data_IF_315833283409
#
_entry.id   IF_315833283409
#
_cell.length_a   1.000
_cell.length_b   1.000
_cell.length_c   1.000
_cell.angle_alpha   90.00
_cell.angle_beta   90.00
_cell.angle_gamma   90.00
#
_symmetry.space_group_name_H-M   'P 1'
#
loop_
_entity.id
_entity.type
_entity.pdbx_description
1 polymer ?
#
# COMPACT_ATOMS: atom_id res chain seq x y z
N UNK A 1 10.14 -29.86 -15.08
CA UNK A 1 11.09 -28.98 -14.09
C UNK A 1 10.62 -27.65 -13.86
N UNK A 2 9.35 -27.54 -13.13
CA UNK A 2 9.30 -26.12 -13.40
C UNK A 2 9.94 -25.24 -12.69
N UNK A 3 10.36 -24.41 -13.21
CA UNK A 3 11.19 -22.67 -12.82
C UNK A 3 10.05 -22.42 -11.48
N UNK A 4 10.03 -22.59 -10.27
CA UNK A 4 9.42 -21.89 -9.21
C UNK A 4 9.80 -20.30 -9.63
N UNK A 5 9.39 -19.69 -10.27
CA UNK A 5 9.44 -17.93 -10.38
C UNK A 5 9.99 -16.89 -8.85
N UNK A 6 11.18 -16.67 -9.00
CA UNK A 6 11.91 -16.47 -7.89
C UNK A 6 11.21 -14.75 -7.28
N UNK A 7 9.78 -14.89 -7.13
CA UNK A 7 9.18 -13.55 -6.88
C UNK A 7 7.54 -14.26 -6.68
N UNK A 8 7.38 -12.92 -6.26
CA UNK A 8 5.83 -12.93 -5.15
C UNK A 8 4.64 -13.37 -6.64
N UNK A 9 4.19 -13.27 -8.09
CA UNK A 9 3.53 -13.25 -8.98
C UNK A 9 2.25 -11.75 -8.71
N UNK A 10 2.63 -11.11 -8.29
CA UNK A 10 1.62 -10.03 -7.60
C UNK A 10 0.48 -9.90 -8.88
N UNK A 11 -0.41 -9.87 -8.90
CA UNK A 11 -1.41 -9.89 -10.05
C UNK A 11 -1.07 -8.38 -10.85
N UNK A 12 -0.84 -7.42 -10.41
CA UNK A 12 -0.84 -5.74 -10.66
C UNK A 12 0.71 -5.43 -9.68
N UNK A 13 1.33 -4.14 -10.56
CA UNK A 13 1.91 -3.30 -9.46
C UNK A 13 1.05 -2.36 -8.76
N UNK A 14 1.11 -2.80 -7.09
CA UNK A 14 0.92 -1.66 -6.54
C UNK A 14 0.32 -0.11 -7.10
N UNK A 15 1.71 0.22 -7.40
CA UNK A 15 1.70 1.74 -7.85
C UNK A 15 0.74 1.96 -8.99
N UNK A 16 0.58 0.65 -9.87
CA UNK A 16 -0.92 1.02 -11.02
C UNK A 16 -1.90 0.64 -10.24
N UNK A 17 -1.95 -0.15 -9.93
CA UNK A 17 -3.61 -0.21 -8.79
C UNK A 17 -3.82 1.18 -8.24
N UNK A 18 -3.27 1.89 -7.56
CA UNK A 18 -3.28 3.00 -7.16
C UNK A 18 -3.84 3.89 -7.92
N UNK A 19 -3.38 3.96 -9.04
CA UNK A 19 -3.02 5.59 -10.09
C UNK A 19 -4.36 4.90 -10.76
N UNK A 20 -5.06 3.82 -10.92
CA UNK A 20 -6.14 3.38 -11.65
C UNK A 20 -7.36 3.53 -10.25
N UNK A 21 -7.18 3.55 -9.31
CA UNK A 21 -7.94 3.36 -8.52
C UNK A 21 -8.28 4.94 -8.24
N UNK A 22 -7.51 5.53 -8.04
CA UNK A 22 -7.29 6.97 -8.86
C UNK A 22 -8.12 8.09 -9.14
N UNK A 23 -7.72 7.47 -10.95
CA UNK A 23 -8.24 8.30 -11.87
C UNK A 23 -9.31 7.57 -12.15
N UNK A 24 -10.29 6.33 -11.63
CA UNK A 24 -11.23 6.20 -11.84
C UNK A 24 -12.35 6.44 -10.77
N UNK A 25 -12.09 6.90 -9.77
CA UNK A 25 -13.00 7.94 -8.49
C UNK A 25 -12.35 9.56 -8.70
N UNK A 26 -11.70 9.89 -9.36
CA UNK A 26 -11.64 10.97 -10.22
C UNK A 26 -12.10 11.37 -11.33
N UNK A 27 -12.36 10.29 -12.31
CA UNK A 27 -13.47 10.64 -13.32
C UNK A 27 -14.52 10.42 -13.28
N UNK A 28 -15.03 9.26 -12.78
CA UNK A 28 -16.33 9.71 -11.63
C UNK A 28 -16.85 10.73 -10.98
N UNK A 29 -16.19 11.41 -10.26
CA UNK A 29 -16.27 12.89 -9.12
C UNK A 29 -16.65 13.56 -10.02
N UNK A 30 -15.58 13.75 -11.55
CA UNK A 30 -15.76 14.72 -12.50
C UNK A 30 -17.37 14.90 -13.22
N UNK A 31 -17.91 13.57 -13.66
CA UNK A 31 -19.68 13.59 -14.26
C UNK A 31 -20.35 13.80 -13.15
N UNK A 32 -20.00 13.16 -11.80
CA UNK A 32 -20.93 13.41 -10.71
C UNK A 32 -20.40 13.63 -9.40
N UNK A 33 -20.13 15.08 -9.23
CA UNK A 33 -19.18 15.03 -7.78
C UNK A 33 -20.29 15.16 -6.42
N UNK A 34 -19.82 14.19 -5.81
CA UNK A 34 -20.21 14.51 -4.23
C UNK A 34 -19.14 15.00 -3.38
N UNK A 35 -19.56 15.65 -2.64
CA UNK A 35 -18.85 16.54 -1.85
C UNK A 35 -19.40 15.86 -0.30
N UNK A 36 -18.52 15.58 0.45
CA UNK A 36 -18.65 14.83 1.91
C UNK A 36 -18.23 16.03 2.95
N UNK A 37 -16.93 16.95 2.71
CA UNK A 37 -16.76 17.83 3.84
C UNK A 37 -17.36 18.97 3.91
N UNK A 38 -17.72 19.15 5.02
CA UNK A 38 -18.83 20.43 5.44
C UNK A 38 -17.94 21.87 4.74
N UNK A 39 -18.79 22.95 4.24
CA UNK A 39 -18.15 24.14 4.06
C UNK A 39 -16.89 25.15 4.88
N UNK A 40 -17.70 24.53 6.28
CA UNK A 40 -16.82 25.19 7.66
C UNK A 40 -15.53 24.45 7.38
N UNK A 41 -14.94 23.79 7.20
CA UNK A 41 -13.91 22.68 7.08
C UNK A 41 -13.08 22.93 6.03
N UNK A 42 -11.81 22.98 6.47
CA UNK A 42 -10.45 23.40 4.74
C UNK A 42 -10.29 22.01 5.10
N UNK A 43 -10.71 20.88 3.82
CA UNK A 43 -10.11 20.27 3.33
C UNK A 43 -8.85 19.76 3.15
N UNK A 44 -8.52 21.01 2.42
CA UNK A 44 -7.19 20.74 1.92
C UNK A 44 -6.35 20.81 2.68
N UNK A 45 -6.29 21.54 3.97
CA UNK A 45 -5.08 21.32 4.97
C UNK A 45 -5.02 20.10 5.64
N UNK A 46 -6.11 19.43 5.68
CA UNK A 46 -6.39 17.93 6.50
C UNK A 46 -5.81 17.04 5.53
N UNK A 47 -6.24 17.28 4.32
CA UNK A 47 -5.91 16.46 2.96
C UNK A 47 -4.38 16.11 2.53
N UNK A 48 -3.64 17.32 2.55
CA UNK A 48 -2.50 17.86 2.29
C UNK A 48 -1.76 16.79 3.69
N UNK A 49 -1.67 17.33 5.18
CA UNK A 49 -1.09 16.38 5.89
C UNK A 49 -1.47 15.05 5.98
N UNK A 50 -2.82 14.82 5.49
CA UNK A 50 -2.79 12.99 5.62
C UNK A 50 -1.68 12.26 4.66
N UNK A 51 -2.26 12.85 3.17
CA UNK A 51 -1.11 12.81 2.01
C UNK A 51 0.14 12.91 2.52
N UNK A 52 0.98 13.90 3.37
CA UNK A 52 1.92 14.15 3.26
C UNK A 52 2.55 12.81 4.36
N UNK A 53 1.75 12.60 5.21
CA UNK A 53 1.99 11.08 6.36
C UNK A 53 1.97 10.03 6.08
N UNK A 54 1.05 9.48 4.84
CA UNK A 54 1.51 8.40 4.21
C UNK A 54 2.64 8.39 2.96
N UNK A 55 2.67 9.75 2.89
CA UNK A 55 3.71 9.40 1.57
C UNK A 55 5.02 8.85 2.08
N UNK A 56 5.00 10.32 3.53
CA UNK A 56 6.69 10.00 4.32
C UNK A 56 6.39 8.41 5.09
N UNK A 57 5.30 8.02 5.51
CA UNK A 57 5.31 6.44 5.49
C UNK A 57 5.83 5.58 4.86
N UNK A 58 5.80 5.79 3.52
CA UNK A 58 5.78 5.19 2.03
C UNK A 58 7.88 5.01 1.61
N UNK A 59 7.90 6.50 1.89
CA UNK A 59 9.18 6.54 1.54
C UNK A 59 9.88 6.14 2.64
N UNK A 60 9.97 6.03 3.99
CA UNK A 60 10.36 5.73 5.20
C UNK A 60 10.64 4.19 4.88
N UNK A 61 9.50 3.66 4.75
CA UNK A 61 9.66 1.98 4.18
C UNK A 61 10.63 1.22 3.29
N UNK A 62 10.19 2.64 1.82
CA UNK A 62 11.47 2.01 0.95
C UNK A 62 12.74 2.17 0.98
N UNK A 63 13.26 3.22 1.66
CA UNK A 63 14.01 3.67 2.34
C UNK A 63 14.48 2.27 3.05
N UNK A 64 13.47 1.45 4.05
CA UNK A 64 14.44 0.94 5.30
C UNK A 64 14.40 -0.47 4.71
N UNK A 65 13.85 -0.59 3.17
CA UNK A 65 14.39 -2.19 2.52
C UNK A 65 15.50 -2.15 1.36
N UNK A 66 15.72 -0.56 1.30
CA UNK A 66 16.85 -0.55 0.35
C UNK A 66 18.26 -0.73 1.08
N UNK A 67 18.10 0.19 1.85
CA UNK A 67 19.63 -0.49 3.36
C UNK A 67 19.33 -2.05 3.72
N UNK A 68 18.43 -2.33 3.89
CA UNK A 68 19.02 -4.21 4.08
C UNK A 68 18.78 -4.95 2.45
N UNK A 69 19.64 -4.08 2.00
CA UNK A 69 20.26 -4.71 0.55
C UNK A 69 19.12 -5.33 -0.51
N UNK A 70 17.93 -5.31 -0.30
CA UNK A 70 16.67 -6.34 -0.93
C UNK A 70 15.94 -5.30 -1.77
N UNK A 71 15.14 -5.88 -2.52
CA UNK A 71 14.42 -5.54 -3.75
C UNK A 71 12.73 -4.71 -2.88
N UNK A 72 12.48 -3.69 -3.47
CA UNK A 72 10.94 -3.39 -2.95
C UNK A 72 9.94 -3.76 -3.66
N UNK A 73 10.01 -4.29 -5.34
CA UNK A 73 9.68 -4.53 -6.58
C UNK A 73 9.45 -5.88 -6.50
N UNK A 74 7.81 -5.88 -6.32
CA UNK A 74 7.41 -7.25 -6.23
C UNK A 74 7.39 -8.36 -7.16
N UNK A 75 7.95 -7.88 -8.29
CA UNK A 75 8.31 -9.47 -9.89
C UNK A 75 9.75 -9.39 -9.55
N UNK A 76 10.15 -8.52 -8.44
CA UNK A 76 11.86 -9.04 -8.16
C UNK A 76 12.06 -10.01 -6.64
N UNK A 77 13.18 -10.85 -6.79
CA UNK A 77 13.43 -11.84 -5.87
C UNK A 77 13.87 -10.78 -4.09
N UNK A 78 13.33 -11.21 -3.10
CA UNK A 78 13.54 -10.79 -1.71
C UNK A 78 14.81 -11.53 -1.61
N UNK A 79 15.73 -10.99 -1.31
CA UNK A 79 16.98 -11.41 -0.21
C UNK A 79 16.95 -11.85 1.26
N UNK A 80 16.23 -10.64 1.86
CA UNK A 80 15.90 -11.15 3.45
C UNK A 80 14.56 -10.32 3.73
N UNK A 81 13.87 -10.76 4.72
CA UNK A 81 13.33 -10.32 5.68
C UNK A 81 13.60 -8.97 7.04
N UNK A 82 12.66 -8.29 6.56
CA UNK A 82 13.12 -6.67 6.94
C UNK A 82 12.23 -7.13 7.95
N UNK A 83 12.67 -6.71 9.47
CA UNK A 83 11.60 -6.47 10.70
C UNK A 83 11.62 -5.31 11.49
N UNK A 84 12.86 -4.01 10.91
CA UNK A 84 13.35 -2.95 11.16
C UNK A 84 12.06 -1.53 10.66
N UNK A 85 12.91 -0.75 11.16
CA UNK A 85 12.11 0.68 10.72
C UNK A 85 10.57 0.43 11.31
N UNK A 86 9.81 0.65 9.91
CA UNK A 86 8.61 0.73 10.04
C UNK A 86 7.83 -0.58 9.81
N UNK A 87 8.55 -1.38 9.63
CA UNK A 87 8.63 -2.90 9.08
C UNK A 87 8.82 -3.72 11.15
N UNK A 88 8.51 -3.17 11.76
CA UNK A 88 8.52 -3.81 13.05
C UNK A 88 7.19 -3.40 13.76
N UNK A 89 6.54 -2.74 13.21
CA UNK A 89 4.81 -2.40 13.53
C UNK A 89 3.56 -3.04 12.49
N UNK A 90 4.38 -2.92 11.34
CA UNK A 90 2.91 -3.72 10.14
C UNK A 90 4.08 -4.22 8.76
N UNK A 91 3.53 -5.16 8.53
CA UNK A 91 3.92 -5.79 7.58
C UNK A 91 3.94 -5.03 6.49
N UNK A 92 3.01 -3.79 6.25
CA UNK A 92 2.86 -3.49 4.76
C UNK A 92 2.72 -2.30 5.36
N UNK A 93 4.16 -1.00 5.44
CA UNK A 93 3.83 0.42 5.54
C UNK A 93 3.90 1.03 4.19
N UNK A 94 4.29 0.83 3.34
CA UNK A 94 4.18 1.18 1.87
C UNK A 94 2.82 1.20 1.75
N UNK A 95 1.95 -0.05 1.88
CA UNK A 95 0.45 -0.02 1.59
C UNK A 95 -0.22 0.74 2.12
N UNK A 96 0.22 1.11 3.25
CA UNK A 96 -0.83 1.70 4.59
C UNK A 96 -0.34 3.16 3.84
N UNK A 97 0.69 3.84 3.68
CA UNK A 97 1.32 4.58 2.84
C UNK A 97 0.58 5.35 1.88
N UNK A 98 0.12 4.47 0.65
CA UNK A 98 -0.65 4.49 -0.17
C UNK A 98 -2.26 4.50 -0.04
N UNK A 99 -2.69 3.82 0.70
CA UNK A 99 -4.12 4.26 1.56
C UNK A 99 -4.60 5.61 2.06
N UNK A 100 -3.54 6.13 3.12
CA UNK A 100 -3.44 7.16 3.55
C UNK A 100 -3.34 8.43 2.65
N UNK A 101 -2.42 7.56 1.37
CA UNK A 101 -1.81 8.87 0.51
C UNK A 101 -3.42 9.23 -0.63
N UNK A 102 -4.31 8.41 -1.07
CA UNK A 102 -5.26 7.86 -1.70
C UNK A 102 -6.53 8.91 -0.54
N UNK A 103 -6.80 8.61 0.70
CA UNK A 103 -7.65 9.52 1.66
C UNK A 103 -7.70 10.39 1.70
N UNK A 104 -6.10 11.19 1.75
CA UNK A 104 -5.70 12.80 1.53
C UNK A 104 -5.87 13.35 0.61
N UNK A 105 -5.48 12.80 -0.43
CA UNK A 105 -6.10 13.15 -2.10
C UNK A 105 -7.44 13.39 -1.75
N UNK A 106 -8.23 12.13 -1.27
CA UNK A 106 -10.27 12.69 -1.29
C UNK A 106 -10.91 13.61 -0.39
N UNK A 107 -10.18 13.71 0.41
CA UNK A 107 -9.93 14.90 1.65
C UNK A 107 -9.76 16.27 1.30
N UNK A 108 -8.55 16.12 0.19
CA UNK A 108 -8.42 17.43 -0.21
C UNK A 108 -8.70 17.81 -1.30
N UNK A 109 -9.21 17.14 -1.92
CA UNK A 109 -9.95 17.17 -3.25
C UNK A 109 -11.78 17.38 -2.61
N UNK A 110 -11.86 17.19 -1.44
CA UNK A 110 -13.67 16.75 -1.20
C UNK A 110 -14.34 15.66 -2.12
N UNK A 111 -13.60 14.53 -2.67
CA UNK A 111 -14.62 13.86 -3.73
C UNK A 111 -14.69 12.13 -2.60
N UNK A 112 -16.23 12.43 -2.32
CA UNK A 112 -16.81 10.65 -2.24
C UNK A 112 -16.10 9.39 -3.10
N UNK A 113 -15.91 9.83 -4.05
CA UNK A 113 -15.91 8.96 -5.18
C UNK A 113 -14.49 8.57 -5.49
N UNK A 114 -13.16 9.55 -4.80
CA UNK A 114 -12.05 8.89 -4.78
C UNK A 114 -11.88 8.41 -3.50
N UNK A 115 -12.77 8.62 -2.57
CA UNK A 115 -12.72 7.85 -0.80
C UNK A 115 -13.33 6.56 -1.54
N UNK A 116 -14.29 6.38 -1.94
CA UNK A 116 -15.03 5.13 -2.32
C UNK A 116 -13.87 4.31 -2.91
N UNK A 117 -13.34 4.75 -4.01
CA UNK A 117 -12.69 3.73 -4.57
C UNK A 117 -11.02 3.20 -4.10
N UNK A 118 -11.17 3.53 -2.67
CA UNK A 118 -9.95 2.79 -1.52
C UNK A 118 -10.86 1.29 -1.55
N UNK A 119 -12.03 1.14 -1.46
CA UNK A 119 -12.06 -0.40 -1.30
C UNK A 119 -12.13 -1.36 -2.36
N UNK A 120 -11.83 -1.12 -3.52
CA UNK A 120 -11.59 -2.18 -4.36
C UNK A 120 -10.35 -2.29 -4.82
N UNK A 121 -9.54 -0.95 -4.51
CA UNK A 121 -7.98 -0.98 -4.32
C UNK A 121 -7.23 -1.59 -2.90
N UNK A 122 -8.41 -1.76 -1.87
CA UNK A 122 -7.55 -2.17 -0.58
C UNK A 122 -8.24 -3.94 -0.76
N UNK A 123 -9.36 -4.39 -2.03
CA UNK A 123 -9.26 -5.52 -2.27
C UNK A 123 -8.30 -6.52 -3.06
N UNK A 124 -8.05 -5.21 -4.13
CA UNK A 124 -6.91 -5.90 -5.10
C UNK A 124 -5.57 -5.79 -4.29
N UNK A 125 -5.57 -4.70 -3.55
CA UNK A 125 -3.70 -4.84 -2.55
C UNK A 125 -4.13 -6.36 -1.73
N UNK A 126 -4.75 -6.50 -1.52
CA UNK A 126 -5.00 -7.30 -0.05
C UNK A 126 -4.99 -9.38 -0.52
N UNK A 127 -5.65 -9.31 -1.61
CA UNK A 127 -6.01 -10.45 -2.57
C UNK A 127 -4.81 -10.65 -3.61
N UNK A 128 -4.27 -9.66 -4.39
CA UNK A 128 -3.93 -9.71 -5.76
C UNK A 128 -2.53 -9.42 -5.18
N UNK A 129 -1.97 -9.06 -4.18
CA UNK A 129 -0.59 -8.14 -4.06
C UNK A 129 -0.10 -9.53 -3.27
N UNK A 130 -0.55 -8.88 -1.32
CA UNK A 130 -0.05 -8.91 -0.58
C UNK A 130 -0.70 -10.64 -0.07
N UNK A 131 -1.53 -11.28 -0.02
CA UNK A 131 -1.35 -12.51 -0.20
C UNK A 131 -0.38 -13.86 -0.68
N UNK A 132 -0.22 -13.04 -1.93
CA UNK A 132 1.02 -13.70 -3.19
C UNK A 132 2.66 -13.38 -2.55
N UNK A 133 2.83 -11.71 -1.98
CA UNK A 133 3.66 -11.53 -1.17
C UNK A 133 3.79 -12.82 -0.04
N UNK A 134 3.22 -12.82 0.59
CA UNK A 134 3.34 -13.73 2.20
C UNK A 134 3.11 -15.01 2.06
N UNK A 135 2.48 -15.48 0.78
CA UNK A 135 2.90 -16.70 0.58
C UNK A 135 3.95 -17.31 -0.50
N UNK A 136 4.78 -16.24 -1.17
CA UNK A 136 6.37 -16.15 -1.60
C UNK A 136 7.04 -16.31 -0.44
N UNK A 137 7.24 -14.97 0.74
CA UNK A 137 7.76 -14.82 1.73
C UNK A 137 7.59 -16.35 2.61
N UNK A 138 7.05 -16.66 2.89
CA UNK A 138 6.86 -18.31 3.81
C UNK A 138 7.29 -19.60 3.03
N UNK A 139 7.46 -19.77 1.49
CA UNK A 139 8.25 -20.75 1.13
C UNK A 139 9.51 -20.63 0.80
N UNK A 140 9.68 -19.17 0.87
CA UNK A 140 11.43 -19.23 0.36
C UNK A 140 11.64 -18.46 1.96
N UNK A 141 11.40 -18.06 2.85
CA UNK A 141 12.09 -18.39 4.10
C UNK A 141 11.73 -18.82 5.23
N UNK A 142 10.99 -19.79 4.65
CA UNK A 142 10.17 -20.51 6.20
C UNK A 142 9.85 -19.93 7.49
N UNK A 143 10.36 -20.68 8.24
CA UNK A 143 10.57 -20.03 9.85
C UNK A 143 10.86 -19.13 9.88
N UNK A 144 11.79 -18.37 9.68
CA UNK A 144 12.27 -16.80 9.75
C UNK A 144 11.20 -15.94 9.50
N UNK A 145 10.40 -16.58 8.22
CA UNK A 145 9.24 -15.44 8.25
C UNK A 145 7.91 -16.05 9.16
N UNK A 146 8.02 -16.79 9.28
CA UNK A 146 6.93 -17.34 10.56
C UNK A 146 7.13 -16.77 11.74
N UNK A 147 8.09 -16.43 12.36
CA UNK A 147 8.80 -16.42 13.19
C UNK A 147 8.13 -14.39 13.13
N UNK A 148 9.01 -14.12 12.34
CA UNK A 148 8.21 -12.24 11.96
C UNK A 148 6.45 -11.93 11.97
N UNK A 149 6.20 -12.96 11.19
CA UNK A 149 4.14 -12.59 11.15
C UNK A 149 3.49 -13.41 12.18
N UNK A 150 4.46 -14.10 12.91
CA UNK A 150 3.94 -14.09 14.70
C UNK A 150 3.97 -12.73 15.91
N UNK A 151 4.82 -12.26 15.31
CA UNK A 151 4.84 -11.07 16.25
C UNK A 151 4.55 -9.58 15.61
N UNK A 152 4.55 -9.35 14.28
CA UNK A 152 3.69 -8.29 13.63
C UNK A 152 2.79 -8.62 12.91
N UNK A 153 1.84 -7.43 12.75
CA UNK A 153 0.40 -7.90 12.38
C UNK A 153 0.55 -7.54 10.82
N UNK A 154 -0.14 -7.43 10.06
CA UNK A 154 -0.40 -7.30 8.48
C UNK A 154 -0.87 -5.93 8.19
N UNK A 155 -1.57 -5.08 9.43
CA UNK A 155 -1.75 -3.93 9.37
C UNK A 155 -1.39 -3.40 10.83
N UNK A 156 -1.28 -3.86 11.94
CA UNK A 156 -0.94 -3.79 13.10
C UNK A 156 -1.06 -4.66 13.77
#
# INVERSE_FOLDING_TARGET
MNETTDHSEAVIHPPVAWALAFVAGLGIDRLYPLRFIPASVSGAWLGGAIFATGFGLAIWAIITIRKAGTRVETNKPTTTIVANGPYRFTRNPIYIGMFLGQAGLAIGLDSLWILAALVPFYIVICIGVIAREEAYLERKFGDVYLDYKSRVGRWF
#
